data_IF_894725437982
#
_entry.id   IF_894725437982
#
_cell.length_a   1.000
_cell.length_b   1.000
_cell.length_c   1.000
_cell.angle_alpha   90.00
_cell.angle_beta   90.00
_cell.angle_gamma   90.00
#
_symmetry.space_group_name_H-M   'P 1'
#
loop_
_entity.id
_entity.type
_entity.pdbx_description
1 polymer ?
#
# COMPACT_ATOMS: atom_id res chain seq x y z
N UNK A 1 -30.05 47.96 -0.91
CA UNK A 1 -29.41 47.76 -0.23
C UNK A 1 -28.86 46.88 1.03
N UNK A 2 -28.33 45.27 0.43
CA UNK A 2 -27.99 43.93 0.88
C UNK A 2 -26.71 43.79 1.96
N UNK A 3 -26.75 44.27 2.97
CA UNK A 3 -25.43 43.93 3.56
C UNK A 3 -25.07 42.46 3.42
N UNK A 4 -24.12 42.01 2.74
CA UNK A 4 -23.79 40.49 2.70
C UNK A 4 -22.91 40.88 4.00
N UNK A 5 -23.17 39.96 4.68
CA UNK A 5 -21.97 39.12 5.97
C UNK A 5 -20.99 38.42 5.54
N UNK A 6 -19.78 39.43 5.68
CA UNK A 6 -18.75 39.12 5.18
C UNK A 6 -17.85 38.26 6.41
N UNK A 7 -18.02 38.50 7.62
CA UNK A 7 -17.98 37.47 8.58
C UNK A 7 -18.18 36.00 8.93
N UNK A 8 -18.99 35.36 7.88
CA UNK A 8 -19.18 33.66 7.77
C UNK A 8 -18.50 33.69 6.35
N UNK A 9 -17.65 34.08 5.85
CA UNK A 9 -17.24 33.37 4.84
C UNK A 9 -15.22 32.69 5.64
N UNK A 10 -15.06 34.02 6.28
CA UNK A 10 -13.16 34.17 6.49
C UNK A 10 -13.64 32.55 7.83
N UNK A 11 -14.53 32.37 8.71
CA UNK A 11 -14.33 30.75 9.39
C UNK A 11 -14.41 29.81 8.28
N UNK A 12 -15.15 29.61 7.66
CA UNK A 12 -15.08 28.61 6.43
C UNK A 12 -13.89 28.24 5.59
N UNK A 13 -12.84 29.35 5.55
CA UNK A 13 -11.41 29.18 4.92
C UNK A 13 -10.69 28.75 6.09
N UNK A 14 -10.20 28.58 7.44
CA UNK A 14 -9.77 28.37 8.40
C UNK A 14 -9.68 27.08 8.97
N UNK A 15 -10.97 26.34 8.57
CA UNK A 15 -11.01 25.13 8.82
C UNK A 15 -10.61 23.95 8.13
N UNK A 16 -10.22 24.31 6.36
CA UNK A 16 -10.02 23.85 5.52
C UNK A 16 -8.39 23.41 5.84
N UNK A 17 -8.25 24.97 5.73
CA UNK A 17 -6.35 24.34 6.03
C UNK A 17 -5.93 23.48 7.17
N UNK A 18 -6.25 23.16 8.06
CA UNK A 18 -6.29 22.64 9.40
C UNK A 18 -6.18 20.77 8.70
N UNK A 19 -7.46 20.59 7.91
CA UNK A 19 -7.74 19.10 7.65
C UNK A 19 -6.93 19.05 6.33
N UNK A 20 -6.32 19.70 5.43
CA UNK A 20 -5.31 19.35 4.66
C UNK A 20 -3.83 18.89 4.99
N UNK A 21 -3.70 19.58 6.28
CA UNK A 21 -2.40 19.54 7.07
C UNK A 21 -1.76 18.20 7.44
N UNK A 22 -3.07 17.86 7.80
CA UNK A 22 -2.96 16.32 8.51
C UNK A 22 -3.14 15.12 7.51
N UNK A 23 -3.55 14.91 6.58
CA UNK A 23 -3.84 13.74 5.39
C UNK A 23 -2.38 14.15 4.37
N UNK A 24 -1.71 15.30 4.56
CA UNK A 24 -0.36 14.79 4.23
C UNK A 24 0.69 14.18 5.20
N UNK A 25 0.72 14.14 6.33
CA UNK A 25 1.89 13.88 7.20
C UNK A 25 1.82 12.06 7.20
N UNK A 26 0.77 11.61 7.18
CA UNK A 26 0.34 10.16 7.27
C UNK A 26 1.11 9.93 5.87
N UNK A 27 0.86 10.52 5.14
CA UNK A 27 1.33 10.20 3.44
C UNK A 27 2.74 10.46 3.35
N UNK A 28 3.28 11.18 4.08
CA UNK A 28 4.98 11.56 4.10
C UNK A 28 5.32 10.05 4.79
N UNK A 29 5.11 10.12 6.21
CA UNK A 29 5.03 9.12 7.34
C UNK A 29 5.78 7.95 6.38
N UNK A 30 4.43 7.56 5.75
CA UNK A 30 4.37 6.04 5.35
C UNK A 30 5.06 5.66 3.49
N UNK A 31 5.26 7.07 2.69
CA UNK A 31 6.56 7.33 1.91
C UNK A 31 7.89 6.85 2.68
N UNK A 32 8.03 7.33 3.55
CA UNK A 32 9.32 7.47 4.12
C UNK A 32 9.71 5.64 4.64
N UNK A 33 8.62 5.28 5.54
CA UNK A 33 8.71 3.96 5.58
C UNK A 33 9.21 2.99 5.14
N UNK A 34 8.26 3.22 3.78
CA UNK A 34 8.19 2.09 2.45
C UNK A 34 9.06 2.01 1.44
N UNK A 35 10.46 3.42 1.32
CA UNK A 35 11.44 3.67 0.77
C UNK A 35 12.75 2.95 2.01
N UNK A 36 12.03 2.62 3.08
CA UNK A 36 13.45 2.20 4.64
C UNK A 36 12.92 0.57 4.17
N UNK A 37 11.89 0.45 3.99
CA UNK A 37 11.27 -1.17 4.11
C UNK A 37 10.34 -1.53 2.85
N UNK A 38 11.15 -1.83 1.87
CA UNK A 38 10.04 -1.52 0.28
C UNK A 38 9.71 -2.95 0.50
N UNK A 39 9.60 -3.91 1.32
CA UNK A 39 9.78 -5.11 1.30
C UNK A 39 7.99 -5.51 2.17
N UNK A 40 7.69 -4.85 3.02
CA UNK A 40 6.63 -5.04 3.41
C UNK A 40 5.26 -5.07 2.80
N UNK A 41 4.32 -6.12 2.91
CA UNK A 41 3.54 -5.81 2.34
C UNK A 41 2.30 -4.64 2.63
N UNK A 42 2.23 -4.26 3.45
CA UNK A 42 1.40 -2.71 3.07
C UNK A 42 2.11 -1.55 2.34
N UNK A 43 3.24 -1.80 2.17
CA UNK A 43 4.23 -0.77 1.01
C UNK A 43 3.86 -1.09 -0.35
N UNK A 44 3.31 -2.62 -0.72
CA UNK A 44 3.00 -2.70 -2.25
C UNK A 44 1.33 -2.27 -1.80
N UNK A 45 0.76 -2.77 -0.91
CA UNK A 45 -0.57 -2.94 -1.17
C UNK A 45 -0.59 -0.66 -1.50
N UNK A 46 -0.21 -0.32 -0.66
CA UNK A 46 0.17 1.83 -0.87
C UNK A 46 0.67 1.88 -2.37
N UNK A 47 1.70 1.19 -2.77
CA UNK A 47 1.87 1.57 -4.20
C UNK A 47 0.50 1.44 -5.52
N UNK A 48 -0.36 -0.17 -4.99
CA UNK A 48 -1.70 -0.35 -5.79
C UNK A 48 -2.70 0.68 -5.46
N UNK A 49 -2.96 1.43 -4.44
CA UNK A 49 -4.01 2.11 -4.27
C UNK A 49 -3.48 3.28 -4.60
N UNK A 50 -2.56 4.23 -4.16
CA UNK A 50 -1.89 5.13 -5.37
C UNK A 50 -1.98 5.17 -6.63
N UNK A 51 -2.07 4.24 -7.38
CA UNK A 51 -2.08 3.97 -8.63
C UNK A 51 -3.39 3.74 -9.08
N UNK A 52 -4.60 3.29 -8.68
CA UNK A 52 -5.88 3.34 -8.67
C UNK A 52 -6.50 4.83 -8.12
N UNK A 53 -5.91 5.77 -7.17
CA UNK A 53 -6.35 6.89 -6.88
C UNK A 53 -7.37 6.55 -5.78
N UNK A 54 -7.08 5.91 -4.64
CA UNK A 54 -7.69 5.19 -3.76
C UNK A 54 -7.33 5.73 -2.58
N UNK A 55 -8.05 6.45 -1.43
CA UNK A 55 -7.86 6.81 -0.51
C UNK A 55 -8.77 6.17 0.70
N UNK A 56 -9.47 5.39 0.48
CA UNK A 56 -10.78 4.85 1.41
C UNK A 56 -10.45 3.00 1.79
N UNK A 57 -10.90 2.87 2.69
CA UNK A 57 -10.95 1.06 3.58
C UNK A 57 -9.66 1.17 3.59
N UNK A 58 -9.26 0.00 3.09
CA UNK A 58 -7.90 -0.69 3.39
C UNK A 58 -6.82 0.04 2.31
N UNK A 59 -7.23 1.00 1.52
CA UNK A 59 -6.07 2.29 0.96
C UNK A 59 -6.14 3.51 1.97
N UNK A 60 -7.05 3.34 2.99
CA UNK A 60 -6.50 4.58 4.01
C UNK A 60 -5.23 4.66 4.52
N UNK A 61 -4.53 5.75 4.54
CA UNK A 61 -3.23 5.98 4.62
C UNK A 61 -2.27 5.87 5.95
N UNK A 62 -3.92 5.94 7.17
CA UNK A 62 -3.23 5.65 8.30
C UNK A 62 -3.31 4.54 8.87
N UNK A 63 -3.98 3.68 8.00
CA UNK A 63 -4.59 2.66 8.12
C UNK A 63 -3.49 1.64 7.27
N UNK A 64 -2.72 1.67 6.57
CA UNK A 64 -1.54 1.65 5.82
C UNK A 64 -0.65 1.60 6.52
N UNK A 65 -0.22 2.65 7.45
CA UNK A 65 0.76 2.72 7.91
C UNK A 65 1.03 1.84 9.52
N UNK A 66 -0.25 2.18 9.81
CA UNK A 66 -1.01 0.82 11.54
C UNK A 66 -0.15 -0.27 10.68
N UNK A 67 -0.73 -0.69 9.36
CA UNK A 67 -0.44 -2.10 8.83
C UNK A 67 1.28 -2.40 8.72
N UNK A 68 2.06 -1.12 8.11
CA UNK A 68 3.36 -1.33 8.64
C UNK A 68 4.22 -1.53 9.59
N UNK A 69 3.30 -0.33 10.39
CA UNK A 69 3.68 -0.88 11.95
C UNK A 69 3.69 -2.24 12.79
N UNK A 70 2.83 -2.85 12.03
CA UNK A 70 2.29 -4.24 13.08
C UNK A 70 3.57 -4.98 12.09
N UNK A 71 4.03 -4.61 10.61
CA UNK A 71 5.30 -5.96 10.61
C UNK A 71 6.84 -5.75 11.69
N UNK A 72 7.14 -6.61 12.43
CA UNK A 72 8.32 -6.68 12.83
C UNK A 72 9.52 -6.36 12.55
N UNK A 73 9.73 -5.77 10.89
CA UNK A 73 10.73 -5.42 10.06
C UNK A 73 10.72 -4.37 10.36
N UNK A 74 9.82 -3.32 10.77
CA UNK A 74 9.26 -2.02 10.86
C UNK A 74 8.78 -1.38 12.66
N UNK A 75 9.20 -2.01 13.18
CA UNK A 75 9.25 -2.41 14.84
C UNK A 75 10.44 -1.21 15.27
N UNK A 76 9.76 -0.10 15.69
CA UNK A 76 11.19 0.86 16.17
C UNK A 76 10.88 2.02 15.39
N UNK A 77 10.46 2.08 14.04
CA UNK A 77 10.54 2.74 13.10
C UNK A 77 9.59 4.10 13.83
N UNK A 78 10.41 5.56 13.88
CA UNK A 78 9.54 6.53 14.35
C UNK A 78 8.54 7.29 13.96
N UNK A 79 7.58 7.04 12.75
CA UNK A 79 6.53 6.89 12.21
C UNK A 79 5.60 6.16 12.74
N UNK A 80 6.12 4.85 13.18
CA UNK A 80 5.32 3.84 13.98
C UNK A 80 4.32 4.28 15.05
N UNK A 81 5.31 4.94 16.32
CA UNK A 81 4.63 5.93 17.50
C UNK A 81 4.29 6.70 16.90
N UNK A 82 3.75 7.72 15.88
CA UNK A 82 2.68 8.46 15.53
C UNK A 82 1.16 7.87 15.15
N UNK A 83 1.80 6.75 14.47
CA UNK A 83 0.49 6.36 13.07
C UNK A 83 -0.63 5.82 14.49
N UNK A 84 0.63 4.90 15.50
CA UNK A 84 -0.27 4.03 16.92
C UNK A 84 -1.28 5.37 17.43
N UNK A 85 -0.58 6.39 17.41
CA UNK A 85 -1.24 7.03 18.55
C UNK A 85 -2.62 8.00 18.10
N UNK A 86 -2.24 8.00 16.60
CA UNK A 86 -3.50 8.59 15.53
C UNK A 86 -4.85 7.18 15.74
N UNK A 87 -4.72 6.68 16.26
CA UNK A 87 -6.12 5.54 16.47
C UNK A 87 -6.25 4.61 15.39
N UNK A 88 -5.34 4.67 13.96
CA UNK A 88 -5.80 4.29 12.69
C UNK A 88 -5.95 2.55 12.96
N UNK A 89 -6.83 1.98 12.14
CA UNK A 89 -6.86 0.35 12.40
C UNK A 89 -6.16 -0.09 11.25
N UNK A 90 -5.21 -1.50 11.90
CA UNK A 90 -4.67 -2.27 10.55
C UNK A 90 -5.52 -2.73 9.66
N UNK A 91 -5.14 -2.61 8.92
CA UNK A 91 -5.85 -3.43 7.42
C UNK A 91 -5.95 -4.70 7.66
N UNK A 92 -7.12 -5.69 7.82
CA UNK A 92 -7.19 -6.51 8.40
C UNK A 92 -7.05 -7.89 7.68
N UNK A 93 -6.04 -8.73 8.33
CA UNK A 93 -5.42 -10.05 7.69
C UNK A 93 -4.48 -9.75 6.62
N UNK A 94 -3.76 -8.20 7.03
CA UNK A 94 -2.53 -8.29 5.74
C UNK A 94 -1.37 -9.31 6.73
N UNK A 95 -0.92 -10.11 5.33
CA UNK A 95 0.60 -11.11 6.06
C UNK A 95 1.69 -10.32 6.26
N UNK A 96 2.16 -10.54 7.42
CA UNK A 96 3.57 -9.47 7.80
C UNK A 96 4.39 -10.19 6.51
N UNK A 97 5.30 -9.38 6.29
CA UNK A 97 6.72 -9.65 5.14
C UNK A 97 7.26 -10.79 4.97
N UNK A 98 7.40 -11.69 6.54
CA UNK A 98 7.83 -12.51 6.91
C UNK A 98 7.17 -13.58 6.53
N UNK A 99 6.34 -14.04 6.62
CA UNK A 99 4.94 -14.75 6.43
C UNK A 99 4.63 -14.95 5.12
N UNK A 100 4.19 -13.76 4.49
CA UNK A 100 4.37 -13.85 2.75
C UNK A 100 5.72 -13.99 2.38
N UNK A 101 6.71 -13.45 2.72
CA UNK A 101 8.32 -14.44 1.61
C UNK A 101 7.63 -15.99 2.52
N UNK A 102 7.07 -16.24 3.44
CA UNK A 102 7.37 -17.49 3.58
C UNK A 102 6.39 -18.95 2.85
N UNK A 103 5.33 -18.12 2.78
CA UNK A 103 4.48 -18.44 2.08
C UNK A 103 5.01 -18.59 0.01
N UNK A 104 5.47 -17.79 -0.20
CA UNK A 104 5.77 -17.53 -1.46
C UNK A 104 6.91 -18.94 -1.72
N UNK A 105 7.89 -18.40 -0.83
CA UNK A 105 9.05 -20.11 -0.42
C UNK A 105 8.29 -21.44 -0.56
N UNK A 106 7.22 -21.56 -0.12
CA UNK A 106 6.71 -22.88 -0.01
C UNK A 106 6.63 -22.98 -1.09
N UNK A 107 5.01 -21.88 -1.42
CA UNK A 107 4.70 -22.48 -3.48
C UNK A 107 5.69 -22.34 -4.15
N UNK A 108 6.78 -22.05 -3.83
CA UNK A 108 7.84 -21.99 -4.89
C UNK A 108 8.43 -23.63 -5.39
N UNK A 109 9.13 -23.70 -3.37
CA UNK A 109 10.06 -24.70 -3.43
C UNK A 109 8.67 -25.95 -3.78
N UNK A 110 7.36 -26.64 -3.97
CA UNK A 110 6.44 -27.26 -4.25
C UNK A 110 6.22 -27.05 -5.51
N UNK A 111 6.19 -26.25 -6.22
CA UNK A 111 6.08 -25.75 -7.64
C UNK A 111 7.22 -24.67 -8.41
N UNK A 112 8.62 -25.72 -8.45
CA UNK A 112 9.50 -25.05 -9.33
C UNK A 112 8.96 -24.14 -10.54
N UNK A 113 8.73 -24.92 -11.38
CA UNK A 113 8.20 -24.34 -12.86
C UNK A 113 7.32 -23.36 -12.85
N UNK A 114 6.46 -22.37 -12.22
CA UNK A 114 5.77 -21.31 -12.18
C UNK A 114 6.61 -20.36 -12.83
N UNK A 115 5.94 -19.52 -13.58
CA UNK A 115 6.63 -18.09 -13.99
C UNK A 115 6.58 -16.81 -12.99
N UNK A 116 6.26 -17.37 -11.86
CA UNK A 116 6.50 -16.55 -10.64
C UNK A 116 7.51 -17.06 -9.96
N UNK A 117 7.98 -18.18 -9.94
CA UNK A 117 8.77 -18.67 -9.12
C UNK A 117 10.49 -18.98 -10.06
N UNK A 118 10.54 -18.84 -10.87
CA UNK A 118 11.62 -18.26 -12.08
C UNK A 118 12.39 -17.17 -12.37
N UNK A 119 13.54 -17.10 -12.88
CA UNK A 119 14.34 -15.96 -13.14
C UNK A 119 14.57 -14.67 -12.22
N UNK A 120 14.36 -13.86 -12.40
CA UNK A 120 14.21 -12.42 -12.15
C UNK A 120 12.82 -12.36 -10.68
N UNK A 121 11.53 -12.95 -11.33
CA UNK A 121 10.61 -12.88 -10.53
C UNK A 121 10.90 -13.90 -9.35
N UNK A 122 11.70 -15.06 -9.26
CA UNK A 122 12.19 -15.86 -7.98
C UNK A 122 12.68 -15.39 -7.20
N UNK A 123 11.69 -15.64 -6.21
CA UNK A 123 11.91 -14.56 -4.58
C UNK A 123 13.62 -15.66 -3.76
N UNK A 124 14.86 -15.15 -3.99
CA UNK A 124 15.88 -15.85 -3.97
C UNK A 124 15.69 -15.98 -2.26
N UNK A 125 16.10 -16.91 -1.36
CA UNK A 125 16.29 -17.14 -0.40
C UNK A 125 15.95 -16.36 0.81
N UNK A 126 15.20 -16.57 1.75
CA UNK A 126 14.96 -15.81 2.98
C UNK A 126 16.21 -15.67 3.44
N UNK A 127 16.48 -14.20 4.06
CA UNK A 127 17.42 -13.65 4.77
C UNK A 127 17.65 -14.57 6.40
N UNK A 128 18.56 -14.97 6.30
CA UNK A 128 18.65 -16.16 7.99
C UNK A 128 18.49 -15.61 9.01
N UNK A 129 18.82 -13.94 8.80
CA UNK A 129 17.92 -13.31 10.28
C UNK A 129 16.79 -12.57 10.34
N UNK A 130 16.52 -12.27 9.46
CA UNK A 130 15.44 -11.05 9.18
C UNK A 130 13.78 -12.19 8.77
N UNK A 131 14.47 -13.46 7.82
CA UNK A 131 13.35 -14.37 7.63
C UNK A 131 12.10 -13.92 7.04
N UNK A 132 13.22 -12.50 5.64
CA UNK A 132 12.31 -12.23 4.70
C UNK A 132 13.08 -12.63 3.28
N UNK A 133 12.14 -12.46 2.48
CA UNK A 133 13.03 -12.49 1.00
C UNK A 133 13.14 -11.03 0.31
N UNK A 134 14.51 -10.94 -0.58
CA UNK A 134 14.68 -9.63 -0.72
C UNK A 134 13.07 -8.99 -2.36
N UNK A 135 12.11 -9.91 -2.19
CA UNK A 135 11.41 -10.16 -3.73
C UNK A 135 9.92 -8.97 -3.28
N UNK A 136 9.21 -8.60 -3.75
CA UNK A 136 8.25 -7.97 -3.25
C UNK A 136 6.76 -9.33 -2.88
N UNK A 137 6.97 -9.29 -1.49
CA UNK A 137 6.33 -10.79 -1.65
C UNK A 137 4.52 -10.95 -1.65
N UNK A 138 4.22 -9.33 -1.18
CA UNK A 138 2.74 -9.66 -1.70
C UNK A 138 2.02 -9.44 -2.56
N UNK A 139 2.91 -8.88 -3.72
CA UNK A 139 2.16 -8.87 -5.26
C UNK A 139 2.78 -10.25 -5.60
N UNK A 140 3.72 -11.01 -5.60
CA UNK A 140 3.90 -12.25 -5.64
C UNK A 140 3.26 -13.29 -4.86
N UNK A 141 3.17 -13.09 -4.10
CA UNK A 141 1.89 -13.81 -3.12
C UNK A 141 0.76 -13.85 -3.93
N UNK A 142 0.11 -12.89 -4.08
CA UNK A 142 -1.04 -12.31 -4.13
C UNK A 142 -1.69 -13.48 -6.05
N UNK A 143 -0.30 -13.11 -6.86
CA UNK A 143 -0.20 -13.72 -8.31
C UNK A 143 -0.27 -15.12 -8.11
N UNK A 144 0.63 -16.38 -7.48
CA UNK A 144 0.44 -17.27 -6.84
C UNK A 144 -0.72 -17.67 -6.29
N UNK A 145 -1.33 -17.19 -5.67
CA UNK A 145 -3.14 -17.61 -5.33
C UNK A 145 -3.93 -17.39 -6.05
N UNK A 146 -3.98 -16.60 -7.19
CA UNK A 146 -4.75 -16.06 -8.30
C UNK A 146 -5.00 -17.54 -9.18
N UNK A 147 -3.65 -18.07 -9.53
CA UNK A 147 -3.12 -19.12 -10.23
C UNK A 147 -3.15 -20.40 -9.32
N UNK A 148 -3.14 -20.60 -7.96
CA UNK A 148 -3.62 -21.70 -7.39
C UNK A 148 -4.02 -21.60 -6.12
N UNK A 149 -5.52 -21.24 -6.19
CA UNK A 149 -6.71 -20.71 -5.24
C UNK A 149 -7.00 -21.88 -4.42
N UNK A 150 -6.41 -22.90 -4.58
CA UNK A 150 -6.86 -24.02 -3.58
C UNK A 150 -5.69 -24.61 -2.62
N UNK A 151 -4.37 -23.78 -2.83
CA UNK A 151 -3.11 -24.32 -1.62
C UNK A 151 -3.32 -23.74 -0.42
N UNK A 152 -2.84 -24.31 0.41
CA UNK A 152 -3.32 -24.46 1.86
C UNK A 152 -3.38 -22.79 2.62
N UNK A 153 -1.89 -22.05 1.82
CA UNK A 153 -1.39 -20.86 2.46
C UNK A 153 -2.63 -19.73 1.35
N UNK A 154 -2.95 -19.96 0.19
CA UNK A 154 -3.87 -19.53 -0.31
C UNK A 154 -5.27 -19.54 0.59
N UNK A 155 -5.99 -20.94 0.42
CA UNK A 155 -7.41 -21.04 0.63
C UNK A 155 -7.46 -20.33 2.52
N UNK A 156 -6.09 -20.25 3.14
CA UNK A 156 -6.49 -19.69 4.81
C UNK A 156 -5.92 -18.36 4.71
N UNK A 157 -5.00 -18.01 4.22
CA UNK A 157 -4.54 -16.16 4.47
C UNK A 157 -4.90 -15.45 3.36
N UNK A 158 -4.72 -15.72 2.20
CA UNK A 158 -5.43 -15.33 1.40
C UNK A 158 -6.52 -14.96 1.06
N UNK A 159 -7.41 -15.97 0.58
CA UNK A 159 -8.98 -15.63 0.69
C UNK A 159 -9.55 -14.92 2.20
N UNK A 160 -8.60 -15.05 3.63
CA UNK A 160 -9.35 -14.30 4.48
C UNK A 160 -9.04 -12.69 4.28
N UNK A 161 -7.58 -12.64 3.54
CA UNK A 161 -7.51 -11.34 3.27
C UNK A 161 -8.43 -10.54 2.21
N UNK A 162 -8.72 -11.30 0.90
CA UNK A 162 -9.47 -10.99 -0.01
C UNK A 162 -10.81 -10.59 0.80
N UNK A 163 -11.12 -11.81 1.54
CA UNK A 163 -12.85 -11.53 2.26
C UNK A 163 -12.92 -10.14 2.69
N UNK A 164 -11.81 -9.71 3.79
CA UNK A 164 -12.14 -8.26 4.37
C UNK A 164 -11.88 -7.15 3.46
N UNK A 165 -10.86 -7.52 2.55
CA UNK A 165 -10.44 -6.39 1.35
C UNK A 165 -11.34 -6.70 0.45
N UNK A 166 -12.42 -7.22 -0.45
CA UNK A 166 -12.60 -7.49 -1.62
C UNK A 166 -12.29 -6.28 -2.60
N UNK A 167 -12.18 -5.35 -2.21
CA UNK A 167 -12.25 -3.94 -3.27
C UNK A 167 -10.33 -3.60 -3.86
N UNK A 168 -9.65 -4.22 -2.74
CA UNK A 168 -8.41 -4.42 -3.76
C UNK A 168 -7.78 -4.98 -4.98
N UNK A 169 -8.25 -4.43 -5.91
CA UNK A 169 -7.79 -4.80 -7.13
C UNK A 169 -5.85 -4.46 -7.12
N UNK A 170 -5.29 -4.64 -7.78
CA UNK A 170 -5.42 -6.51 -8.34
C UNK A 170 -5.57 -7.58 -7.97
N UNK A 171 -5.24 -7.32 -6.19
CA UNK A 171 -5.24 -8.63 -5.70
C UNK A 171 -6.44 -9.55 -5.02
N UNK A 172 -7.22 -8.87 -4.93
CA UNK A 172 -8.59 -9.80 -4.56
C UNK A 172 -9.70 -8.93 -5.67
N UNK A 173 -9.88 -9.61 -6.87
CA UNK A 173 -10.31 -9.44 -7.80
C UNK A 173 -11.50 -10.75 -8.01
N UNK A 174 -12.91 -10.65 -8.56
CA UNK A 174 -13.57 -11.94 -9.21
C UNK A 174 -12.10 -12.64 -9.81
N UNK A 175 -12.10 -13.68 -9.90
CA UNK A 175 -10.87 -14.73 -10.76
C UNK A 175 -12.58 -14.70 -11.61
N UNK A 176 -12.57 -14.16 -13.02
CA UNK A 176 -12.97 -14.05 -14.14
C UNK A 176 -12.74 -15.08 -14.86
N UNK A 177 -13.78 -16.55 -14.74
CA UNK A 177 -12.85 -17.54 -15.18
C UNK A 177 -13.36 -17.30 -16.92
N UNK A 178 -11.94 -17.35 -17.41
CA UNK A 178 -11.50 -17.22 -18.95
C UNK A 178 -11.08 -15.95 -19.19
N UNK A 179 -10.85 -15.02 -18.43
CA UNK A 179 -9.87 -13.82 -18.81
C UNK A 179 -8.71 -14.56 -18.95
N UNK A 180 -8.20 -14.76 -19.53
CA UNK A 180 -6.75 -15.45 -19.75
C UNK A 180 -5.94 -14.26 -19.14
N UNK A 181 -4.60 -15.11 -18.71
CA UNK A 181 -3.73 -14.23 -18.13
C UNK A 181 -3.14 -13.60 -18.74
N UNK A 182 -3.60 -12.44 -19.30
CA UNK A 182 -2.65 -11.21 -19.27
C UNK A 182 -2.09 -10.93 -18.10
N UNK A 183 -0.65 -11.28 -18.16
CA UNK A 183 0.44 -11.43 -17.28
C UNK A 183 0.68 -9.77 -17.52
N UNK A 184 0.71 -9.25 -16.07
CA UNK A 184 0.72 -8.04 -15.53
C UNK A 184 2.03 -7.86 -16.12
N UNK A 185 2.61 -7.24 -17.36
CA UNK A 185 4.18 -7.47 -17.40
C UNK A 185 4.34 -6.22 -16.17
N UNK A 186 5.28 -7.12 -15.75
CA UNK A 186 6.17 -6.70 -14.61
C UNK A 186 7.28 -5.67 -15.63
N UNK A 187 6.61 -4.73 -16.24
CA UNK A 187 7.80 -3.66 -16.65
C UNK A 187 8.12 -3.14 -15.71
N UNK A 188 9.47 -3.16 -15.97
CA UNK A 188 10.56 -3.00 -14.95
C UNK A 188 10.18 -1.52 -14.89
N UNK A 189 10.54 -1.38 -13.36
CA UNK A 189 9.98 0.41 -12.76
C UNK A 189 11.40 1.30 -13.79
N UNK A 190 10.45 1.48 -14.49
CA UNK A 190 10.67 2.91 -15.57
C UNK A 190 11.06 3.63 -14.58
N UNK A 191 12.72 4.10 -14.43
CA UNK A 191 13.07 5.54 -13.05
C UNK A 191 12.51 6.64 -13.77
N UNK A 192 11.23 6.45 -13.67
CA UNK A 192 10.24 8.08 -13.89
C UNK A 192 10.53 8.44 -12.36
N UNK A 193 11.51 9.40 -11.79
CA UNK A 193 11.73 10.67 -11.10
C UNK A 193 10.68 11.53 -11.91
N UNK A 194 9.83 10.76 -11.81
CA UNK A 194 8.43 12.24 -11.96
C UNK A 194 8.54 13.12 -10.87
N UNK A 195 9.11 13.94 -10.78
CA UNK A 195 8.64 15.09 -9.57
C UNK A 195 7.47 15.57 -9.54
N UNK A 196 6.83 14.70 -8.43
CA UNK A 196 5.28 14.83 -7.82
C UNK A 196 5.16 16.15 -6.55
N UNK A 197 6.58 16.82 -6.24
CA UNK A 197 6.92 17.87 -6.08
C UNK A 197 6.19 19.17 -6.56
N UNK A 198 5.43 20.02 -6.07
CA UNK A 198 5.22 21.54 -6.30
C UNK A 198 4.05 21.45 -7.63
N UNK A 199 2.58 20.93 -7.36
CA UNK A 199 1.53 21.49 -8.23
C UNK A 199 0.53 21.72 -6.32
N UNK A 200 0.76 21.92 -5.34
CA UNK A 200 -0.80 22.40 -4.53
C UNK A 200 0.06 23.70 -3.73
N UNK A 201 1.39 24.31 -4.43
CA UNK A 201 2.10 25.48 -3.40
C UNK A 201 1.04 27.23 -4.47
N UNK A 202 0.88 26.40 -6.08
CA UNK A 202 0.79 27.69 -6.76
C UNK A 202 -0.88 28.35 -6.72
N UNK A 203 -2.37 27.22 -6.09
CA UNK A 203 -3.30 27.87 -5.94
C UNK A 203 -3.38 29.11 -4.68
N UNK A 204 -2.81 28.64 -3.32
CA UNK A 204 -2.39 29.67 -2.48
C UNK A 204 -1.60 31.09 -3.04
N UNK A 205 -1.34 31.17 -3.54
CA UNK A 205 -0.20 32.81 -4.27
C UNK A 205 -1.10 33.48 -5.10
N UNK A 206 -2.21 32.73 -5.79
CA UNK A 206 -3.72 33.64 -6.71
C UNK A 206 -4.33 34.92 -5.44
N UNK A 207 -4.42 33.90 -4.59
CA UNK A 207 -5.51 34.52 -3.95
C UNK A 207 -5.00 35.64 -2.49
N UNK A 208 -3.44 35.97 -3.03
CA UNK A 208 -2.58 36.99 -1.67
C UNK A 208 -2.40 38.51 -2.63
N UNK A 209 -2.29 38.33 -3.83
CA UNK A 209 -1.91 39.56 -4.86
C UNK A 209 -3.67 40.58 -5.33
N UNK A 210 -4.69 40.21 -4.12
CA UNK A 210 -5.80 41.52 -4.99
C UNK A 210 -6.37 42.01 -3.97
N UNK A 211 -5.48 42.24 -2.35
CA UNK A 211 -6.19 42.82 -1.33
C UNK A 211 -4.60 43.95 -1.01
#
# INVERSE_FOLDING_TARGET
>A
MSNFNIRSFIFATILVASVLNEVSADAVALTALCTTYPKIPACDLYASCTSQSRSSGPCDTLSLTVSACADPLALGASQCTSANTAGGTAVPSLPTAKDASGFVASICMEMPDMSDCQGANACPSRNTTTLVSDCKSLSVYGALCLEMPNMNQCTTVWKTFCSSNANIGPYCGPVVPGSGSGSPNSGSPSSSAANLFVAVSLALLVFFTNF
#
